data_IF_048814892633
#
_entry.id   IF_048814892633
#
_cell.length_a   1.000
_cell.length_b   1.000
_cell.length_c   1.000
_cell.angle_alpha   90.00
_cell.angle_beta   90.00
_cell.angle_gamma   90.00
#
_symmetry.space_group_name_H-M   'P 1'
#
loop_
_entity.id
_entity.type
_entity.pdbx_description
1 polymer ?
#
# COMPACT_ATOMS: atom_id res chain seq x y z
N UNK A 1 -38.45 60.02 -49.03
CA UNK A 1 -37.98 58.20 -48.77
C UNK A 1 -37.14 57.85 -48.72
N UNK A 2 -35.59 58.67 -48.56
CA UNK A 2 -34.23 58.00 -47.98
C UNK A 2 -34.71 57.98 -46.53
N UNK A 3 -34.49 58.73 -45.83
CA UNK A 3 -34.59 58.76 -44.45
C UNK A 3 -35.51 57.25 -43.50
N UNK A 4 -36.61 57.49 -44.30
CA UNK A 4 -37.73 56.43 -43.87
C UNK A 4 -37.04 54.85 -43.63
N UNK A 5 -36.19 54.89 -44.51
CA UNK A 5 -35.63 53.43 -44.98
C UNK A 5 -34.62 53.28 -44.20
N UNK A 6 -33.82 54.43 -43.98
CA UNK A 6 -32.30 54.18 -42.39
C UNK A 6 -33.09 54.21 -41.70
N UNK A 7 -34.81 54.72 -41.21
CA UNK A 7 -34.94 54.07 -39.90
C UNK A 7 -35.61 52.84 -39.52
N UNK A 8 -36.43 52.70 -40.49
CA UNK A 8 -36.84 50.91 -40.57
C UNK A 8 -35.70 50.05 -40.35
N UNK A 9 -34.21 50.26 -41.19
CA UNK A 9 -32.82 49.57 -41.09
C UNK A 9 -32.82 49.16 -39.65
N UNK A 10 -32.50 50.52 -38.81
CA UNK A 10 -32.04 50.79 -37.23
C UNK A 10 -32.86 49.75 -36.69
N UNK A 11 -33.79 50.41 -36.54
CA UNK A 11 -35.14 49.29 -35.86
C UNK A 11 -35.18 47.48 -36.15
N UNK A 12 -34.23 47.27 -37.40
CA UNK A 12 -34.63 46.02 -37.40
C UNK A 12 -33.67 45.31 -36.97
N UNK A 13 -32.15 46.26 -36.82
CA UNK A 13 -30.97 45.89 -36.23
C UNK A 13 -30.99 45.79 -34.55
N UNK A 14 -31.75 46.76 -34.00
CA UNK A 14 -31.83 46.64 -32.97
C UNK A 14 -32.60 45.25 -31.99
N UNK A 15 -33.15 45.12 -33.18
CA UNK A 15 -34.28 43.83 -32.39
C UNK A 15 -33.83 42.14 -32.40
N UNK A 16 -31.99 42.16 -33.51
CA UNK A 16 -31.31 41.41 -33.34
C UNK A 16 -31.01 40.79 -31.91
N UNK A 17 -30.52 42.39 -30.96
CA UNK A 17 -29.78 42.31 -29.44
C UNK A 17 -30.63 41.82 -28.35
N UNK A 18 -32.15 41.30 -28.30
CA UNK A 18 -32.81 40.53 -27.78
C UNK A 18 -32.26 39.49 -27.75
N UNK A 19 -30.63 38.86 -27.05
CA UNK A 19 -30.45 37.62 -26.43
C UNK A 19 -31.27 37.64 -25.54
N UNK A 20 -32.27 36.06 -25.55
CA UNK A 20 -32.80 35.81 -24.65
C UNK A 20 -31.78 35.21 -23.53
N UNK A 21 -31.65 36.01 -22.27
CA UNK A 21 -30.57 35.28 -21.03
C UNK A 21 -31.78 34.22 -20.72
N UNK A 22 -31.63 33.21 -21.35
CA UNK A 22 -32.62 31.90 -20.36
C UNK A 22 -31.51 32.01 -19.27
N UNK A 23 -31.70 32.21 -18.31
CA UNK A 23 -31.17 31.78 -17.09
C UNK A 23 -31.43 30.28 -16.94
N UNK A 24 -30.71 29.61 -17.48
CA UNK A 24 -30.63 28.20 -17.31
C UNK A 24 -30.53 28.53 -15.55
N UNK A 25 -31.52 27.99 -14.89
CA UNK A 25 -31.97 27.36 -13.82
C UNK A 25 -30.81 26.21 -13.95
N UNK A 26 -29.54 26.60 -13.03
CA UNK A 26 -29.24 25.09 -12.77
C UNK A 26 -29.17 24.75 -11.97
N UNK A 27 -30.64 23.71 -11.65
CA UNK A 27 -31.13 23.03 -10.43
C UNK A 27 -29.69 22.55 -10.28
N UNK A 28 -29.49 22.80 -8.88
CA UNK A 28 -28.46 22.22 -7.94
C UNK A 28 -29.25 20.90 -8.18
N UNK A 29 -28.70 19.57 -8.83
CA UNK A 29 -28.47 18.34 -8.69
C UNK A 29 -27.53 19.01 -6.85
N UNK A 30 -28.46 17.81 -6.57
CA UNK A 30 -28.59 17.43 -4.75
C UNK A 30 -27.26 16.84 -4.94
N UNK A 31 -26.05 16.99 -5.05
CA UNK A 31 -24.71 16.30 -5.31
C UNK A 31 -25.12 14.97 -4.46
N UNK A 32 -24.54 14.06 -4.62
CA UNK A 32 -24.34 12.57 -3.89
C UNK A 32 -24.36 13.10 -2.48
N UNK A 33 -24.67 12.62 -1.12
CA UNK A 33 -25.15 12.51 0.28
C UNK A 33 -23.22 12.70 0.58
N UNK A 34 -22.82 13.02 1.82
CA UNK A 34 -21.22 12.52 2.02
C UNK A 34 -21.98 10.83 2.43
N UNK A 35 -22.83 10.40 2.68
CA UNK A 35 -23.09 9.20 3.50
C UNK A 35 -22.81 7.95 2.18
N UNK A 36 -23.73 8.70 1.04
CA UNK A 36 -23.91 7.89 -0.15
C UNK A 36 -22.47 7.90 -0.93
N UNK A 37 -21.85 9.22 -1.11
CA UNK A 37 -20.44 8.89 -1.52
C UNK A 37 -19.66 7.74 -0.62
N UNK A 38 -19.20 7.57 0.55
CA UNK A 38 -18.31 6.61 1.84
C UNK A 38 -19.04 5.43 1.43
N UNK A 39 -20.28 5.14 1.05
CA UNK A 39 -20.86 3.90 1.24
C UNK A 39 -21.16 3.27 -0.21
N UNK A 40 -20.43 4.20 -1.43
CA UNK A 40 -21.19 3.62 -2.88
C UNK A 40 -20.17 2.50 -2.92
N UNK A 41 -18.96 2.36 -2.37
CA UNK A 41 -17.73 1.66 -2.87
C UNK A 41 -17.35 0.57 -1.54
N UNK A 42 -17.27 -0.29 -1.48
CA UNK A 42 -17.19 -1.46 -0.13
C UNK A 42 -16.29 -1.09 0.42
N UNK A 43 -14.74 -1.30 -0.41
CA UNK A 43 -13.34 -0.57 0.21
C UNK A 43 -13.36 0.33 -0.45
N UNK A 44 -12.28 1.64 0.41
CA UNK A 44 -11.22 2.68 -0.23
C UNK A 44 -9.91 2.30 -0.29
N UNK A 45 -9.04 2.05 -1.07
CA UNK A 45 -7.60 1.76 -1.13
C UNK A 45 -7.24 2.86 -0.70
N UNK A 46 -6.18 3.25 0.46
CA UNK A 46 -5.63 4.20 0.60
C UNK A 46 -4.35 4.09 -0.35
N UNK A 47 -4.25 5.16 -1.10
CA UNK A 47 -3.05 5.62 -1.94
C UNK A 47 -2.14 6.35 -1.52
N UNK A 48 -1.59 5.99 -0.35
CA UNK A 48 -0.49 6.62 0.52
C UNK A 48 0.67 7.72 -0.49
N UNK A 49 0.99 6.96 -1.67
CA UNK A 49 2.06 7.79 -2.67
C UNK A 49 1.28 9.38 -3.28
N UNK A 50 -0.37 9.19 -3.39
CA UNK A 50 -0.49 10.11 -4.05
C UNK A 50 -0.91 11.25 -2.28
N UNK A 51 -0.63 10.88 -1.84
CA UNK A 51 -0.84 11.96 -0.39
C UNK A 51 -0.10 13.41 -0.67
N UNK A 52 -0.68 14.50 -0.42
CA UNK A 52 0.12 15.54 -0.55
C UNK A 52 -0.06 16.42 0.90
N UNK A 53 0.69 17.27 1.27
CA UNK A 53 1.56 17.19 2.26
C UNK A 53 2.03 16.66 3.54
N UNK A 54 2.53 17.27 4.51
CA UNK A 54 3.22 16.81 5.44
C UNK A 54 2.85 16.42 6.98
N UNK A 55 1.65 16.58 7.16
CA UNK A 55 0.91 16.33 8.09
C UNK A 55 0.86 14.59 8.11
N UNK A 56 0.77 14.08 9.37
CA UNK A 56 0.21 12.60 9.84
C UNK A 56 -0.93 12.40 10.41
N UNK A 57 -1.41 11.27 9.54
CA UNK A 57 -2.83 10.67 10.35
C UNK A 57 -2.68 9.20 10.64
N UNK A 58 -2.17 8.85 11.88
CA UNK A 58 -1.63 7.54 11.84
C UNK A 58 -2.53 6.61 11.50
N UNK A 59 -3.75 6.46 11.36
CA UNK A 59 -4.26 5.16 11.04
C UNK A 59 -4.43 5.43 9.28
N UNK A 60 -4.98 6.50 8.74
CA UNK A 60 -4.64 6.07 7.36
C UNK A 60 -2.80 5.68 6.88
N UNK A 61 -1.96 6.38 7.51
CA UNK A 61 -0.92 5.97 6.96
C UNK A 61 -0.17 4.51 7.29
N UNK A 62 -1.21 3.64 8.24
CA UNK A 62 -1.66 2.03 8.62
C UNK A 62 -2.20 1.54 7.90
N UNK A 63 -3.74 2.13 7.20
CA UNK A 63 -4.22 1.20 6.58
C UNK A 63 -3.78 0.69 5.02
N UNK A 64 -4.05 -0.10 4.26
CA UNK A 64 -4.49 -0.32 2.90
C UNK A 64 -5.57 -0.03 2.50
N UNK A 65 -6.41 -0.36 2.86
CA UNK A 65 -7.89 -0.10 2.74
C UNK A 65 -8.63 -0.02 4.34
N UNK A 66 -9.87 0.93 4.13
CA UNK A 66 -10.54 1.68 4.64
C UNK A 66 -12.10 1.25 4.12
N UNK A 67 -12.89 1.04 5.01
CA UNK A 67 -14.39 0.96 4.94
C UNK A 67 -15.50 1.72 5.96
N UNK A 68 -16.75 2.33 5.34
CA UNK A 68 -17.19 3.09 6.11
C UNK A 68 -18.38 2.20 6.39
N UNK A 69 -18.93 1.52 7.38
CA UNK A 69 -20.53 0.86 7.97
C UNK A 69 -21.14 1.05 8.68
N UNK A 70 -22.28 1.43 8.64
CA UNK A 70 -23.38 1.85 9.67
C UNK A 70 -22.66 3.10 10.73
N UNK A 71 -21.80 3.40 10.86
CA UNK A 71 -21.21 4.55 11.72
C UNK A 71 -20.06 3.82 11.97
N UNK A 72 -19.52 2.38 11.55
CA UNK A 72 -17.83 2.05 12.14
C UNK A 72 -16.97 2.35 10.68
N UNK A 73 -16.43 2.30 11.16
CA UNK A 73 -14.43 2.54 10.34
C UNK A 73 -14.30 1.12 10.32
N UNK A 74 -13.64 0.48 9.56
CA UNK A 74 -13.15 -0.74 8.99
C UNK A 74 -12.04 -0.71 8.25
N UNK A 75 -10.95 -1.10 8.79
CA UNK A 75 -9.65 -0.87 7.83
C UNK A 75 -8.33 -2.49 7.80
N UNK A 76 -8.34 -2.81 6.90
CA UNK A 76 -7.12 -4.03 6.16
C UNK A 76 -5.63 -3.06 6.96
N UNK A 77 -5.24 -3.01 7.84
CA UNK A 77 -4.22 -2.46 8.33
C UNK A 77 -2.74 -3.09 8.64
N UNK A 78 -3.09 -4.84 8.41
CA UNK A 78 -2.52 -5.78 8.22
C UNK A 78 -1.95 -5.99 6.96
N UNK A 79 -0.89 -6.61 6.02
CA UNK A 79 -0.75 -7.49 4.95
C UNK A 79 -1.25 -8.93 5.15
N UNK A 80 -0.96 -9.61 6.19
CA UNK A 80 -1.13 -11.08 6.32
C UNK A 80 -2.62 -11.50 6.59
N UNK A 81 -3.33 -11.76 5.44
CA UNK A 81 -5.03 -12.10 5.48
C UNK A 81 -5.55 -10.66 5.43
N UNK A 82 -4.91 -10.19 4.24
CA UNK A 82 -6.00 -9.01 3.85
C UNK A 82 -6.27 -9.71 2.75
N UNK A 83 -7.55 -9.41 3.03
CA UNK A 83 -9.28 -9.77 1.82
C UNK A 83 -9.63 -10.91 2.90
N UNK A 84 -9.72 -11.40 3.79
CA UNK A 84 -9.97 -12.35 4.57
C UNK A 84 -10.62 -11.81 5.97
N UNK A 85 -9.64 -10.90 6.96
CA UNK A 85 -10.12 -10.32 7.80
C UNK A 85 -11.18 -10.18 7.64
N UNK A 86 -12.61 -9.77 8.54
CA UNK A 86 -13.92 -9.33 8.90
C UNK A 86 -14.23 -9.18 7.47
N UNK A 87 -13.83 -10.35 7.19
CA UNK A 87 -14.57 -10.22 5.89
C UNK A 87 -14.08 -9.88 4.49
N UNK A 88 -12.64 -9.27 4.40
CA UNK A 88 -12.56 -8.35 3.85
C UNK A 88 -12.63 -7.10 3.91
N UNK A 89 -13.25 -6.63 5.14
CA UNK A 89 -13.19 -5.37 5.40
C UNK A 89 -12.23 -4.89 6.11
N UNK A 90 -11.69 -6.21 7.08
CA UNK A 90 -10.93 -5.27 7.72
C UNK A 90 -11.38 -5.79 9.57
N UNK A 91 -10.59 -5.22 10.28
CA UNK A 91 -11.53 -4.70 11.71
C UNK A 91 -11.61 -3.56 11.95
N UNK A 92 -12.50 -3.10 12.82
CA UNK A 92 -13.20 -2.54 13.39
C UNK A 92 -12.38 -1.32 14.04
N UNK A 93 -11.86 0.25 13.79
CA UNK A 93 -10.87 0.90 14.59
C UNK A 93 -11.50 2.41 15.00
N UNK A 94 -13.10 2.20 14.87
CA UNK A 94 -13.57 2.84 15.57
C UNK A 94 -15.04 4.01 14.69
N UNK A 95 -15.43 5.01 15.23
CA UNK A 95 -16.82 5.16 14.69
C UNK A 95 -16.39 6.70 14.02
N UNK A 96 -17.36 6.98 13.12
CA UNK A 96 -17.29 7.76 11.97
C UNK A 96 -18.86 8.63 12.26
N UNK A 97 -18.69 9.87 11.78
CA UNK A 97 -19.98 10.67 11.28
C UNK A 97 -19.44 11.61 10.57
N UNK A 98 -20.74 11.43 9.70
CA UNK A 98 -20.76 12.20 7.66
C UNK A 98 -21.59 13.16 7.74
N UNK A 99 -21.77 14.80 7.49
CA UNK A 99 -22.64 15.54 7.22
C UNK A 99 -21.90 16.72 6.40
N UNK A 100 -22.46 17.06 6.10
CA UNK A 100 -22.02 18.52 4.97
C UNK A 100 -20.75 18.50 3.99
N UNK A 101 -20.13 17.29 3.87
CA UNK A 101 -18.71 17.11 3.10
C UNK A 101 -18.12 16.46 4.31
N UNK A 102 -18.32 16.84 5.64
CA UNK A 102 -16.99 16.41 6.65
C UNK A 102 -17.07 15.62 6.86
N UNK A 103 -16.57 14.44 6.68
CA UNK A 103 -15.91 13.05 7.75
C UNK A 103 -15.41 13.36 9.42
N UNK A 104 -16.04 13.10 10.39
CA UNK A 104 -15.08 12.69 11.68
C UNK A 104 -15.28 11.43 11.85
N UNK A 105 -14.03 11.23 12.35
CA UNK A 105 -13.26 9.73 12.88
C UNK A 105 -13.15 9.89 14.08
N UNK A 106 -13.61 8.94 15.01
CA UNK A 106 -13.25 8.34 16.12
C UNK A 106 -12.75 7.25 16.75
N UNK A 107 -11.29 7.35 16.49
CA UNK A 107 -10.58 6.22 15.84
C UNK A 107 -10.08 5.64 17.29
N UNK A 108 -10.13 4.11 17.61
CA UNK A 108 -10.18 3.95 19.10
C UNK A 108 -8.76 3.98 20.01
N UNK A 109 -7.75 4.14 18.94
CA UNK A 109 -6.27 4.89 19.32
C UNK A 109 -5.71 5.95 19.18
N UNK A 110 -5.81 6.26 17.77
CA UNK A 110 -5.67 7.75 17.44
C UNK A 110 -5.84 8.69 17.86
N UNK A 111 -6.99 8.12 18.26
CA UNK A 111 -8.03 9.78 18.56
C UNK A 111 -9.01 10.35 17.34
N UNK A 112 -9.43 11.92 17.76
CA UNK A 112 -10.29 12.10 17.01
C UNK A 112 -9.39 13.10 15.74
N UNK A 113 -10.28 12.59 14.30
CA UNK A 113 -9.93 13.35 13.30
C UNK A 113 -11.05 14.07 12.42
N UNK A 114 -10.54 15.05 11.91
CA UNK A 114 -12.20 15.77 11.26
C UNK A 114 -11.18 16.12 9.42
N UNK A 115 -12.47 15.68 8.56
CA UNK A 115 -11.59 15.53 6.78
C UNK A 115 -13.01 16.31 6.37
N UNK A 116 -12.40 17.22 5.79
CA UNK A 116 -13.22 18.20 4.16
C UNK A 116 -12.76 16.80 3.07
N UNK A 117 -14.36 16.02 2.84
CA UNK A 117 -14.19 15.35 1.38
C UNK A 117 -14.38 15.82 0.43
N UNK A 118 -13.89 15.40 -0.61
CA UNK A 118 -13.54 16.11 -1.85
C UNK A 118 -14.21 14.79 -2.72
N UNK A 119 -15.12 15.04 -3.37
CA UNK A 119 -15.16 13.89 -4.96
C UNK A 119 -14.54 14.26 -6.09
N UNK A 120 -13.36 13.59 -6.57
CA UNK A 120 -12.31 13.72 -7.76
C UNK A 120 -13.42 13.07 -8.55
N UNK A 121 -13.59 11.89 -8.55
CA UNK A 121 -14.29 11.36 -10.03
C UNK A 121 -14.85 10.20 -9.20
N UNK A 122 -15.45 9.55 -10.15
CA UNK A 122 -16.51 8.14 -9.96
C UNK A 122 -16.15 7.39 -8.95
N UNK A 123 -14.41 7.51 -8.79
CA UNK A 123 -14.24 6.16 -7.72
C UNK A 123 -13.36 6.95 -7.16
N UNK A 124 -12.79 8.09 -6.65
CA UNK A 124 -11.67 8.55 -6.70
C UNK A 124 -12.36 9.82 -5.17
N UNK A 125 -11.87 9.32 -3.92
CA UNK A 125 -12.53 10.81 -3.23
C UNK A 125 -11.00 11.33 -2.12
N UNK A 126 -11.05 12.86 -2.31
CA UNK A 126 -10.14 13.04 -1.22
C UNK A 126 -10.33 13.60 0.33
N UNK A 127 -9.57 13.34 1.35
CA UNK A 127 -9.92 13.25 2.42
C UNK A 127 -9.10 14.24 3.25
N UNK A 128 -9.38 15.68 2.74
CA UNK A 128 -8.40 17.03 3.06
C UNK A 128 -8.30 16.86 4.69
N UNK A 129 -7.28 16.90 5.62
CA UNK A 129 -7.59 17.46 7.18
C UNK A 129 -6.59 19.00 7.11
N UNK A 130 -7.80 19.63 7.40
CA UNK A 130 -7.51 20.99 7.53
C UNK A 130 -6.61 21.84 8.89
N UNK A 131 -6.34 20.68 9.95
CA UNK A 131 -5.29 20.93 10.88
C UNK A 131 -3.83 20.60 10.77
N UNK A 132 -3.91 19.78 9.65
CA UNK A 132 -2.14 19.63 9.49
C UNK A 132 -2.07 19.90 7.69
N UNK A 133 -3.04 20.22 7.38
CA UNK A 133 -2.91 20.74 5.81
C UNK A 133 -2.23 19.53 4.92
N UNK A 134 -3.11 18.82 4.89
CA UNK A 134 -2.61 17.44 4.22
C UNK A 134 -4.04 16.63 3.81
N UNK A 135 -3.67 16.21 2.43
CA UNK A 135 -4.60 15.22 1.96
C UNK A 135 -4.60 14.26 1.05
N UNK A 136 -5.17 13.13 1.68
CA UNK A 136 -5.12 11.82 1.55
C UNK A 136 -6.02 11.55 0.30
N UNK A 137 -5.56 10.54 -0.64
CA UNK A 137 -6.75 10.12 -1.76
C UNK A 137 -6.91 8.47 -1.76
N UNK A 138 -8.33 8.31 -1.68
CA UNK A 138 -9.11 7.16 -1.59
C UNK A 138 -9.22 6.63 -2.87
N UNK A 139 -8.58 5.16 -3.56
CA UNK A 139 -9.81 4.85 -4.53
C UNK A 139 -10.55 3.49 -3.99
N UNK A 140 -12.36 3.85 -4.87
CA UNK A 140 -12.84 3.07 -4.36
C UNK A 140 -13.55 1.68 -5.19
N UNK A 141 -13.30 0.41 -4.49
CA UNK A 141 -13.65 -0.61 -5.04
C UNK A 141 -14.86 -1.91 -4.03
N UNK A 142 -15.21 -2.31 -5.15
CA UNK A 142 -16.05 -3.52 -4.44
C UNK A 142 -15.19 -4.48 -3.82
N UNK A 143 -15.50 -5.23 -3.26
CA UNK A 143 -14.41 -6.49 -2.69
C UNK A 143 -14.63 -7.75 -3.50
N UNK A 144 -15.51 -8.15 -4.52
CA UNK A 144 -15.05 -8.91 -5.60
C UNK A 144 -14.62 -8.28 -6.51
N UNK A 145 -14.28 -7.61 -6.37
CA UNK A 145 -13.17 -6.92 -7.65
C UNK A 145 -11.84 -6.37 -7.24
N UNK A 146 -11.44 -6.43 -5.65
CA UNK A 146 -10.77 -5.61 -5.25
C UNK A 146 -9.64 -7.21 -5.58
N UNK A 147 -8.29 -6.75 -5.76
CA UNK A 147 -7.03 -7.38 -5.68
C UNK A 147 -5.90 -7.67 -4.75
N UNK A 148 -6.68 -8.07 -3.62
CA UNK A 148 -5.99 -8.44 -2.37
C UNK A 148 -4.70 -8.85 -2.18
N UNK A 149 -4.86 -9.90 -3.59
CA UNK A 149 -3.14 -10.82 -4.01
C UNK A 149 -2.25 -9.89 -4.09
N UNK A 150 -2.49 -8.48 -5.09
CA UNK A 150 -1.83 -7.42 -5.68
C UNK A 150 -1.48 -6.67 -4.75
N UNK A 151 -2.11 -6.40 -3.91
CA UNK A 151 -1.82 -5.86 -2.44
C UNK A 151 -0.84 -6.09 -1.59
N UNK A 152 -1.23 -7.28 -0.94
CA UNK A 152 -0.04 -8.02 -0.40
C UNK A 152 1.33 -7.93 -0.74
N UNK A 153 1.04 -8.66 -2.55
CA UNK A 153 2.47 -8.63 -2.70
C UNK A 153 3.15 -7.89 -3.46
N UNK A 154 2.44 -6.12 -3.91
CA UNK A 154 3.19 -4.99 -3.59
C UNK A 154 3.37 -4.50 -2.31
N UNK A 155 3.29 -4.98 -0.97
CA UNK A 155 3.84 -4.48 -0.14
C UNK A 155 4.56 -5.87 1.16
N UNK A 156 4.70 -6.67 0.05
CA UNK A 156 5.56 -7.76 0.66
C UNK A 156 6.65 -7.12 1.78
N UNK A 157 7.32 -6.24 0.75
CA UNK A 157 8.68 -5.53 1.37
C UNK A 157 8.03 -4.78 2.79
N UNK A 158 7.27 -4.34 3.05
CA UNK A 158 6.82 -4.09 3.92
C UNK A 158 6.77 -4.90 5.15
N UNK A 159 5.92 -6.19 4.88
CA UNK A 159 5.69 -7.62 5.93
C UNK A 159 7.49 -7.76 6.32
N UNK A 160 7.87 -8.38 5.08
CA UNK A 160 9.38 -8.41 5.47
C UNK A 160 10.51 -7.49 6.65
N UNK A 161 9.97 -6.29 6.45
CA UNK A 161 10.52 -5.12 7.40
C UNK A 161 10.06 -4.70 8.48
N UNK A 162 8.69 -5.39 8.94
CA UNK A 162 7.73 -5.03 10.08
C UNK A 162 8.56 -5.55 11.37
N UNK A 163 10.05 -6.25 11.18
CA UNK A 163 10.91 -7.05 12.31
C UNK A 163 12.28 -6.11 12.34
N UNK A 164 12.44 -6.09 13.66
CA UNK A 164 14.28 -5.70 13.91
C UNK A 164 15.12 -7.07 13.13
N UNK A 165 14.39 -8.05 13.69
CA UNK A 165 15.11 -9.21 13.51
C UNK A 165 14.32 -10.26 12.98
N UNK A 166 14.56 -11.16 11.34
CA UNK A 166 13.99 -12.52 11.82
C UNK A 166 14.69 -13.65 12.47
N UNK A 167 14.36 -14.57 13.27
CA UNK A 167 14.88 -15.43 13.90
C UNK A 167 14.46 -16.50 13.60
N UNK A 168 15.69 -18.01 13.39
CA UNK A 168 15.27 -18.77 12.45
C UNK A 168 14.92 -19.83 13.79
N UNK A 169 13.60 -20.58 13.39
CA UNK A 169 13.22 -21.27 14.32
C UNK A 169 13.03 -22.75 14.47
N UNK A 170 13.43 -23.15 12.68
CA UNK A 170 13.66 -24.11 12.25
C UNK A 170 14.41 -24.32 11.07
N UNK A 171 15.29 -25.64 11.04
CA UNK A 171 15.18 -26.01 10.00
C UNK A 171 15.37 -27.63 9.90
N UNK A 172 14.99 -28.03 9.00
CA UNK A 172 14.46 -29.27 8.44
C UNK A 172 15.41 -30.13 8.35
N UNK A 173 15.40 -31.47 8.70
CA UNK A 173 16.00 -32.82 9.07
C UNK A 173 16.59 -32.97 8.04
N UNK A 174 16.34 -33.28 6.40
CA UNK A 174 16.43 -33.39 5.06
C UNK A 174 16.41 -32.21 4.57
N UNK A 175 17.06 -32.60 3.48
CA UNK A 175 18.25 -31.30 2.54
C UNK A 175 19.66 -31.35 2.74
N UNK A 176 20.88 -31.03 1.51
CA UNK A 176 21.72 -31.19 1.99
C UNK A 176 22.39 -29.95 2.92
N UNK A 177 23.52 -29.92 3.21
CA UNK A 177 24.32 -29.10 4.04
C UNK A 177 24.48 -28.06 3.41
N UNK A 178 24.59 -27.03 3.50
CA UNK A 178 24.96 -25.46 3.21
C UNK A 178 25.68 -24.12 3.71
N UNK A 179 26.15 -23.43 3.15
CA UNK A 179 26.50 -22.48 4.09
C UNK A 179 25.36 -21.28 4.39
N UNK A 180 23.91 -20.96 4.27
CA UNK A 180 22.69 -21.02 4.46
C UNK A 180 23.03 -21.45 5.93
N UNK A 181 23.16 -22.70 6.51
CA UNK A 181 22.55 -23.08 7.47
C UNK A 181 23.26 -22.27 8.74
N UNK A 182 24.22 -21.92 8.82
CA UNK A 182 24.67 -21.14 9.82
C UNK A 182 23.83 -19.65 10.02
N UNK A 183 23.06 -19.11 8.96
CA UNK A 183 22.57 -17.98 9.82
C UNK A 183 21.64 -17.81 9.95
N UNK A 184 21.35 -17.67 11.88
CA UNK A 184 20.57 -17.62 12.28
C UNK A 184 19.60 -16.57 12.23
N UNK A 185 19.95 -15.46 11.66
CA UNK A 185 19.15 -14.51 11.75
C UNK A 185 19.35 -13.39 10.21
N UNK A 186 17.79 -12.86 9.84
CA UNK A 186 17.62 -12.13 8.62
C UNK A 186 17.36 -10.68 9.23
N UNK A 187 17.56 -9.90 8.25
CA UNK A 187 17.16 -8.25 8.63
C UNK A 187 16.60 -7.69 7.17
N UNK A 188 15.41 -7.79 7.00
CA UNK A 188 15.21 -6.54 5.90
C UNK A 188 14.94 -5.02 6.18
N UNK A 189 16.14 -4.48 5.65
CA UNK A 189 15.82 -2.83 5.97
C UNK A 189 14.67 -2.19 5.46
N UNK A 190 14.29 -1.29 6.07
CA UNK A 190 13.69 0.01 6.09
C UNK A 190 14.30 0.56 5.68
N UNK A 191 13.99 1.42 4.21
CA UNK A 191 14.42 2.84 3.92
C UNK A 191 14.45 3.22 2.39
N UNK A 192 13.48 4.11 1.59
CA UNK A 192 13.90 4.64 0.46
C UNK A 192 13.92 3.51 -0.78
N UNK A 193 14.81 3.44 -1.46
CA UNK A 193 14.78 2.36 -2.82
C UNK A 193 15.10 1.06 -2.46
N UNK A 194 15.16 0.67 -0.91
CA UNK A 194 16.64 -0.17 -0.44
C UNK A 194 15.86 -1.17 0.00
N UNK A 195 16.44 -2.25 -1.25
CA UNK A 195 15.80 -4.10 -0.90
C UNK A 195 16.73 -4.44 -0.38
N UNK A 196 17.69 -4.05 1.06
CA UNK A 196 18.99 -3.94 1.73
C UNK A 196 18.47 -4.94 2.72
N UNK A 197 19.50 -6.33 3.03
CA UNK A 197 18.97 -6.86 4.08
C UNK A 197 20.91 -7.06 4.72
N UNK A 198 20.00 -7.85 6.10
CA UNK A 198 21.52 -8.31 6.52
C UNK A 198 21.54 -9.28 6.80
N UNK A 199 22.44 -10.83 7.72
CA UNK A 199 22.40 -11.83 8.39
C UNK A 199 23.33 -11.78 9.20
N UNK A 200 23.14 -12.72 9.80
CA UNK A 200 23.74 -13.43 11.19
C UNK A 200 24.17 -14.39 11.75
N UNK A 201 25.22 -14.90 12.08
CA UNK A 201 25.69 -15.91 12.97
C UNK A 201 25.27 -16.80 14.19
N UNK A 202 24.65 -15.02 14.90
CA UNK A 202 24.32 -15.24 16.26
C UNK A 202 23.86 -16.20 16.72
N UNK A 203 24.23 -16.91 17.80
CA UNK A 203 23.46 -17.83 18.90
C UNK A 203 21.74 -17.04 18.87
N UNK A 204 20.92 -18.38 18.77
CA UNK A 204 19.60 -18.34 18.58
C UNK A 204 19.38 -17.95 20.15
N UNK A 205 18.36 -16.97 20.33
CA UNK A 205 18.01 -16.77 21.10
C UNK A 205 18.28 -14.60 21.54
N UNK A 206 19.31 -14.66 20.93
CA UNK A 206 19.99 -12.91 21.72
C UNK A 206 18.89 -11.81 20.98
N UNK A 207 18.61 -11.07 22.22
CA UNK A 207 18.29 -10.06 21.64
C UNK A 207 18.14 -8.98 20.06
N UNK A 208 17.73 -8.78 19.06
CA UNK A 208 17.79 -8.05 18.12
C UNK A 208 18.87 -6.93 18.20
N UNK A 209 18.21 -6.33 19.39
CA UNK A 209 19.82 -5.10 19.38
C UNK A 209 20.85 -5.54 20.02
N UNK A 210 21.39 -6.46 19.73
CA UNK A 210 23.02 -6.80 20.18
C UNK A 210 23.35 -8.07 19.03
N UNK A 211 22.48 -7.77 17.96
CA UNK A 211 23.10 -9.26 16.83
C UNK A 211 24.30 -8.11 16.37
N UNK A 212 25.11 -9.32 16.07
CA UNK A 212 26.44 -8.98 14.65
C UNK A 212 26.04 -9.37 13.55
N UNK A 213 25.67 -8.28 12.96
CA UNK A 213 25.90 -8.35 11.02
C UNK A 213 26.83 -9.04 10.88
N UNK A 214 26.83 -9.99 10.14
CA UNK A 214 28.05 -11.14 9.37
C UNK A 214 27.78 -10.33 8.05
N UNK A 215 26.86 -10.85 7.62
CA UNK A 215 26.78 -10.23 5.96
C UNK A 215 25.53 -9.18 5.95
N UNK A 216 26.05 -8.96 4.69
CA UNK A 216 25.03 -7.62 3.94
C UNK A 216 24.85 -7.82 2.78
N UNK A 217 23.85 -7.60 2.20
CA UNK A 217 23.26 -7.35 0.77
C UNK A 217 22.10 -6.66 0.17
N UNK A 218 21.66 -7.08 -1.01
CA UNK A 218 20.24 -6.62 -1.44
C UNK A 218 19.45 -8.04 -1.51
N UNK A 219 18.30 -7.52 -1.36
CA UNK A 219 16.98 -8.87 -1.65
C UNK A 219 16.09 -8.52 -2.82
N UNK A 220 15.75 -9.10 -3.29
CA UNK A 220 14.29 -9.14 -4.13
C UNK A 220 13.33 -10.46 -3.79
N UNK A 221 12.43 -9.77 -3.93
CA UNK A 221 11.18 -10.46 -3.76
C UNK A 221 10.23 -11.05 -5.49
N UNK A 222 10.10 -12.23 -5.89
CA UNK A 222 9.67 -12.04 -7.32
C UNK A 222 8.67 -13.03 -7.15
N UNK A 223 7.35 -13.06 -8.01
CA UNK A 223 6.19 -13.92 -8.07
C UNK A 223 6.48 -15.46 -8.74
N UNK A 224 5.93 -16.00 -8.28
CA UNK A 224 5.77 -17.77 -8.77
C UNK A 224 4.86 -17.89 -9.83
N UNK A 225 4.89 -17.97 -11.39
CA UNK A 225 3.86 -18.16 -11.73
C UNK A 225 3.05 -19.27 -11.87
N UNK A 226 1.67 -19.15 -11.69
CA UNK A 226 0.57 -20.04 -11.44
C UNK A 226 0.73 -20.46 -9.76
N UNK A 227 1.11 -19.63 -9.01
CA UNK A 227 0.86 -20.21 -7.64
C UNK A 227 1.08 -18.18 -6.79
N UNK A 228 -0.18 -17.83 -6.09
CA UNK A 228 -0.24 -16.65 -5.41
C UNK A 228 0.28 -16.58 -4.43
N UNK A 229 0.38 -17.96 -3.82
CA UNK A 229 0.90 -17.65 -1.88
C UNK A 229 2.20 -18.27 -2.06
N UNK A 230 3.27 -18.16 -3.00
CA UNK A 230 4.67 -18.56 -3.64
C UNK A 230 5.00 -17.53 -3.86
N UNK A 231 6.13 -16.84 -3.16
CA UNK A 231 7.08 -15.72 -3.88
C UNK A 231 8.56 -16.41 -4.09
N UNK A 232 9.20 -15.94 -4.90
CA UNK A 232 10.88 -16.53 -4.66
C UNK A 232 11.49 -15.22 -3.96
N UNK A 233 12.73 -15.42 -3.15
CA UNK A 233 13.64 -14.53 -2.37
C UNK A 233 14.68 -14.81 -2.79
N UNK A 234 15.64 -13.98 -3.56
CA UNK A 234 16.76 -13.90 -3.79
C UNK A 234 17.55 -12.96 -2.57
N UNK A 235 18.78 -13.49 -1.86
CA UNK A 235 19.53 -12.40 -0.99
C UNK A 235 21.21 -12.84 -1.94
N UNK A 236 21.42 -11.34 -2.87
CA UNK A 236 22.38 -11.04 -3.12
C UNK A 236 23.63 -10.43 -2.15
N UNK A 237 24.39 -11.65 -1.91
CA UNK A 237 25.32 -11.05 -0.88
C UNK A 237 26.30 -10.08 -1.19
N UNK A 238 27.09 -9.16 -1.13
CA UNK A 238 28.06 -7.87 -1.34
C UNK A 238 28.96 -8.55 -1.47
N UNK A 239 29.87 -9.89 -0.82
CA UNK A 239 31.35 -10.54 -1.18
C UNK A 239 30.97 -12.47 -1.58
N UNK A 240 29.78 -12.69 -1.25
CA UNK A 240 29.48 -13.51 -1.71
C UNK A 240 28.21 -14.43 -2.93
N UNK A 241 28.41 -15.52 -3.32
CA UNK A 241 27.29 -15.86 -4.18
C UNK A 241 26.27 -15.63 -3.56
N UNK A 242 25.11 -15.70 -4.18
CA UNK A 242 23.62 -14.71 -4.62
C UNK A 242 22.96 -16.75 -3.75
N UNK A 243 21.78 -16.57 -2.21
CA UNK A 243 21.27 -17.31 -2.48
C UNK A 243 19.72 -17.46 -2.68
N UNK A 244 19.08 -18.38 -3.15
CA UNK A 244 17.49 -18.19 -3.69
C UNK A 244 16.66 -19.21 -2.62
N UNK A 245 15.03 -18.49 -2.78
CA UNK A 245 14.73 -19.24 -1.71
C UNK A 245 12.97 -19.20 -2.38
N UNK A 246 11.96 -20.17 -2.06
CA UNK A 246 11.00 -19.75 -2.47
C UNK A 246 10.32 -19.68 -1.17
N UNK A 247 9.50 -18.30 -0.70
CA UNK A 247 9.00 -17.80 0.04
C UNK A 247 7.86 -18.41 0.48
N UNK A 248 7.10 -18.74 1.59
CA UNK A 248 6.02 -18.72 1.81
C UNK A 248 5.71 -17.69 3.64
N UNK A 249 4.36 -17.22 3.50
CA UNK A 249 4.11 -16.72 4.73
C UNK A 249 3.29 -17.54 5.31
N UNK A 250 3.75 -18.15 6.52
CA UNK A 250 2.77 -18.74 7.56
C UNK A 250 1.80 -17.84 8.23
N UNK A 251 2.18 -16.86 8.92
CA UNK A 251 1.30 -15.91 9.59
C UNK A 251 1.56 -14.88 9.84
N UNK A 252 1.43 -13.49 10.11
CA UNK A 252 1.81 -12.50 10.71
C UNK A 252 3.39 -12.36 11.13
N UNK A 253 4.07 -13.41 12.19
CA UNK A 253 5.45 -13.30 12.79
C UNK A 253 6.20 -14.14 12.10
N UNK A 254 5.50 -15.38 11.08
CA UNK A 254 6.52 -15.97 10.75
C UNK A 254 6.54 -16.92 8.97
N UNK A 255 7.21 -16.98 8.17
CA UNK A 255 7.93 -17.01 6.89
C UNK A 255 8.64 -18.44 7.10
N UNK A 256 8.22 -18.66 5.97
CA UNK A 256 9.29 -20.19 5.43
C UNK A 256 10.10 -20.18 4.23
N UNK A 257 10.93 -20.33 4.10
CA UNK A 257 11.80 -20.48 3.24
C UNK A 257 12.34 -21.81 2.65
N UNK A 258 11.95 -22.35 2.03
CA UNK A 258 12.61 -23.68 0.91
C UNK A 258 13.59 -22.90 0.02
N UNK A 259 14.84 -23.62 0.34
CA UNK A 259 15.97 -23.69 -0.11
C UNK A 259 16.44 -24.81 -1.27
N UNK A 260 15.55 -24.64 -2.91
CA UNK A 260 15.84 -25.38 -3.90
C UNK A 260 17.17 -26.22 -3.76
N UNK A 261 18.03 -25.46 -4.13
CA UNK A 261 19.76 -25.99 -4.35
C UNK A 261 19.95 -27.11 -3.40
N UNK A 262 19.72 -26.86 -1.90
CA UNK A 262 19.98 -27.71 -1.02
C UNK A 262 18.42 -29.10 -0.22
N UNK A 263 17.48 -28.27 -0.87
CA UNK A 263 16.35 -28.94 -0.54
C UNK A 263 16.24 -29.47 0.39
N UNK A 264 16.24 -27.87 1.68
CA UNK A 264 16.19 -27.46 2.60
C UNK A 264 15.30 -26.27 3.27
N UNK A 265 13.86 -26.80 3.99
CA UNK A 265 13.42 -25.68 4.41
C UNK A 265 13.92 -24.99 5.93
N UNK A 266 13.41 -23.72 6.02
CA UNK A 266 13.86 -22.91 7.02
C UNK A 266 12.92 -22.21 7.28
N UNK A 267 12.42 -22.02 9.14
CA UNK A 267 11.33 -21.21 9.57
C UNK A 267 11.99 -20.19 10.18
N UNK A 268 11.51 -19.07 9.99
CA UNK A 268 11.93 -17.72 10.39
C UNK A 268 11.30 -16.93 11.33
N UNK A 269 10.35 -16.63 12.53
CA UNK A 269 10.30 -15.87 13.45
C UNK A 269 10.85 -14.00 13.46
N UNK A 270 9.57 -13.32 13.80
CA UNK A 270 9.66 -12.12 13.33
C UNK A 270 9.83 -11.83 14.78
N UNK A 271 11.27 -10.89 15.31
CA UNK A 271 11.80 -10.68 16.67
C UNK A 271 11.29 -8.68 16.51
N UNK A 272 10.90 -8.17 17.63
CA UNK A 272 11.00 -6.70 17.78
C UNK A 272 9.93 -6.30 16.53
N UNK A 273 8.64 -6.00 16.60
CA UNK A 273 8.02 -5.90 16.21
C UNK A 273 8.20 -4.12 15.88
N UNK A 274 8.40 -3.46 14.43
CA UNK A 274 8.13 -1.99 14.03
C UNK A 274 6.97 -1.67 13.52
N UNK A 275 5.70 -0.73 13.89
CA UNK A 275 5.07 -0.44 13.16
C UNK A 275 5.69 0.98 12.55
N UNK A 276 5.73 0.78 10.92
CA UNK A 276 6.07 2.01 10.01
C UNK A 276 4.96 2.90 9.79
N UNK A 277 4.99 3.64 9.84
CA UNK A 277 3.53 4.65 8.90
C UNK A 277 4.48 4.79 7.45
N UNK A 278 3.24 4.47 6.62
CA UNK A 278 3.58 4.53 4.93
C UNK A 278 3.82 6.33 5.06
N UNK A 279 4.58 6.69 4.47
CA UNK A 279 4.74 8.28 3.80
C UNK A 279 4.77 8.33 2.86
N UNK A 280 4.39 9.11 2.22
CA UNK A 280 4.40 9.69 0.74
C UNK A 280 5.80 9.75 0.76
N UNK A 281 6.17 9.77 -0.87
CA UNK A 281 7.53 9.81 -1.56
C UNK A 281 7.17 11.22 -1.54
N UNK A 282 8.15 12.43 -1.27
CA UNK A 282 8.42 13.69 -1.58
C UNK A 282 8.59 13.90 -2.90
N UNK A 283 7.49 14.74 -3.80
CA UNK A 283 7.75 15.42 -5.09
C UNK A 283 8.76 15.30 -5.38
N UNK A 284 10.12 15.56 -5.10
CA UNK A 284 11.68 15.89 -5.42
C UNK A 284 12.09 14.55 -6.66
N UNK A 285 11.83 13.46 -6.53
CA UNK A 285 12.64 12.12 -7.01
C UNK A 285 11.51 11.61 -7.47
N UNK A 286 11.01 12.22 -8.96
CA UNK A 286 10.46 11.62 -10.15
C UNK A 286 9.18 10.61 -10.23
N UNK A 287 8.33 11.38 -9.81
CA UNK A 287 7.04 10.44 -9.58
C UNK A 287 7.11 9.43 -10.88
N UNK A 288 7.40 8.23 -10.78
CA UNK A 288 6.65 6.80 -11.16
C UNK A 288 6.33 6.49 -9.80
N UNK A 289 4.85 6.31 -9.52
CA UNK A 289 4.47 5.46 -8.45
C UNK A 289 5.25 4.28 -8.09
N UNK A 290 5.23 3.55 -6.97
CA UNK A 290 6.01 2.62 -6.34
C UNK A 290 5.53 1.22 -6.98
N UNK A 291 4.08 1.14 -7.20
CA UNK A 291 3.66 0.66 -8.09
C UNK A 291 4.06 0.20 -9.52
N UNK A 292 4.58 1.35 -9.93
CA UNK A 292 5.52 1.00 -11.52
C UNK A 292 6.73 1.05 -11.24
N UNK A 293 7.51 1.27 -9.93
CA UNK A 293 8.96 0.71 -9.96
C UNK A 293 9.34 -0.45 -9.09
N UNK A 294 8.16 -0.94 -8.61
CA UNK A 294 8.10 -2.30 -8.20
C UNK A 294 8.00 -3.23 -9.30
N UNK A 295 6.57 -3.05 -10.41
CA UNK A 295 6.49 -3.73 -11.60
C UNK A 295 8.13 -3.72 -12.91
N UNK A 296 8.73 -2.37 -12.67
CA UNK A 296 9.43 -2.09 -13.58
C UNK A 296 10.62 -3.34 -12.89
N UNK A 297 10.81 -3.08 -11.58
CA UNK A 297 11.96 -4.82 -10.66
C UNK A 297 11.17 -5.83 -10.65
N UNK A 298 10.13 -5.79 -10.94
CA UNK A 298 9.04 -6.88 -11.02
C UNK A 298 9.85 -7.90 -12.57
N UNK A 299 9.57 -7.34 -13.93
CA UNK A 299 10.05 -7.74 -14.69
C UNK A 299 11.11 -8.19 -15.51
N UNK A 300 12.62 -6.96 -14.54
CA UNK A 300 14.04 -7.18 -14.88
C UNK A 300 14.69 -8.07 -14.07
N UNK A 301 14.30 -8.47 -12.68
CA UNK A 301 14.97 -9.29 -11.96
C UNK A 301 13.75 -10.58 -11.92
N UNK A 302 14.15 -11.38 -12.84
CA UNK A 302 13.77 -13.33 -12.57
C UNK A 302 14.84 -13.40 -12.33
N UNK A 303 14.93 -14.11 -11.00
CA UNK A 303 16.20 -15.00 -10.49
C UNK A 303 16.44 -16.16 -11.06
N UNK A 304 17.44 -16.03 -11.93
CA UNK A 304 17.62 -17.18 -12.57
C UNK A 304 18.13 -18.21 -11.26
N UNK A 305 17.30 -19.47 -11.03
CA UNK A 305 17.60 -20.91 -10.62
C UNK A 305 19.08 -20.85 -10.83
N UNK A 306 19.79 -21.14 -9.81
CA UNK A 306 21.46 -21.40 -9.71
C UNK A 306 21.60 -22.77 -10.49
N UNK A 307 22.61 -22.80 -11.96
CA UNK A 307 23.10 -24.23 -12.46
C UNK A 307 23.96 -24.59 -10.97
N UNK A 308 23.43 -25.42 -10.09
CA UNK A 308 24.24 -26.22 -9.17
C UNK A 308 26.05 -26.63 -10.35
N UNK A 309 27.37 -25.61 -10.18
CA UNK A 309 28.16 -26.14 -10.52
C UNK A 309 29.05 -26.49 -9.13
N UNK A 310 28.72 -27.51 -8.31
CA UNK A 310 29.73 -28.29 -7.83
C UNK A 310 30.10 -29.53 -8.12
N UNK A 311 31.53 -29.52 -8.39
CA UNK A 311 32.02 -30.47 -9.26
C UNK A 311 32.46 -30.55 -7.62
#
# INVERSE_FOLDING_TARGET
MKTIKLLLGFSLLATLFTSCYTEVVVEDDPGISIHQLLTSHELWYVDINSTVGYGETPFLQKAFTISFRNGVVYANNNIVGIGDTGNGFGIDIGEYEAYDMILDVYHDIDGFETFDVYQIDGNTIELYNPYNDTSYFLDGYQRGNFDYDFVFYDNIHYFLQEYEAWEKTYTSDFGAINEFDNENYLQFLAGGNDSTFQSSQDELGMNPANLIWDYTGIYGVGDVNGNMYLKTLTLDYDYFDNEYFELSVINDGKIELFHPSSETIYEFEGRGYIQYLKTSKSKGDGAAGTTDKMRKHRKDKVPNPRENTRA
#
